data_IF_166566361651
#
_entry.id   IF_166566361651
#
_cell.length_a   1.000
_cell.length_b   1.000
_cell.length_c   1.000
_cell.angle_alpha   90.00
_cell.angle_beta   90.00
_cell.angle_gamma   90.00
#
_symmetry.space_group_name_H-M   'P 1'
#
loop_
_entity.id
_entity.type
_entity.pdbx_description
1 polymer ?
#
# COMPACT_ATOMS: atom_id res chain seq x y z
N UNK A 1 -15.41 -6.60 -1.68
CA UNK A 1 -14.29 -6.68 -2.42
C UNK A 1 -12.96 -6.89 -1.32
N UNK A 2 -12.23 -7.82 -1.93
CA UNK A 2 -10.96 -7.55 -1.59
C UNK A 2 -10.03 -6.74 -1.75
N UNK A 3 -9.13 -5.76 -1.42
CA UNK A 3 -8.40 -4.86 -2.10
C UNK A 3 -6.99 -5.02 -1.40
N UNK A 4 -6.04 -4.49 -2.32
CA UNK A 4 -4.65 -4.05 -1.11
C UNK A 4 -4.20 -2.79 -2.06
N UNK A 5 -2.97 -2.31 -0.51
CA UNK A 5 -2.51 -1.34 -0.91
C UNK A 5 -0.87 -1.68 -1.00
N UNK A 6 0.05 -1.48 -1.63
CA UNK A 6 0.83 -1.34 -1.84
C UNK A 6 2.24 -0.51 -1.60
N UNK A 7 3.47 -0.09 -1.28
CA UNK A 7 4.45 0.34 -1.46
C UNK A 7 4.65 -0.09 -3.04
N UNK A 8 5.13 1.19 -3.95
CA UNK A 8 5.80 0.89 -5.15
C UNK A 8 7.35 0.38 -4.92
N UNK A 9 8.02 -0.71 -4.94
CA UNK A 9 9.10 -0.94 -4.96
C UNK A 9 10.01 -1.25 -6.38
N UNK A 10 8.84 -1.06 -7.22
CA UNK A 10 9.56 -1.17 -8.82
C UNK A 10 10.21 0.21 -9.08
N UNK A 11 11.13 0.25 -10.34
CA UNK A 11 11.53 1.01 -11.26
C UNK A 11 12.48 2.57 -10.22
N UNK A 12 12.70 2.00 -9.00
CA UNK A 12 13.61 3.01 -8.46
C UNK A 12 15.10 3.10 -8.36
N UNK A 13 15.40 4.74 -8.74
CA UNK A 13 16.59 4.67 -8.79
C UNK A 13 17.62 3.77 -7.15
N UNK A 14 19.03 4.04 -7.60
CA UNK A 14 19.90 3.22 -6.46
C UNK A 14 19.77 4.21 -4.68
N UNK A 15 19.26 5.69 -5.15
CA UNK A 15 19.09 6.21 -3.87
C UNK A 15 17.90 6.09 -3.56
N UNK A 16 16.70 5.86 -3.79
CA UNK A 16 15.18 5.37 -3.65
C UNK A 16 15.25 3.63 -2.89
N UNK A 17 16.40 3.05 -3.87
CA UNK A 17 16.05 1.79 -2.91
C UNK A 17 16.99 1.79 -2.10
N UNK A 18 18.00 2.27 -1.83
CA UNK A 18 18.84 2.36 -0.16
C UNK A 18 18.13 3.30 0.17
N UNK A 19 17.03 4.14 0.06
CA UNK A 19 16.21 4.34 1.37
C UNK A 19 15.24 3.44 1.71
N UNK A 20 14.27 3.30 0.39
CA UNK A 20 13.47 2.18 0.98
C UNK A 20 13.76 1.03 1.77
N UNK A 21 15.61 0.13 1.89
CA UNK A 21 16.06 -0.80 2.32
C UNK A 21 16.09 -0.06 3.45
N UNK A 22 16.56 0.50 3.78
CA UNK A 22 16.97 1.26 5.18
C UNK A 22 15.67 1.47 6.07
N UNK A 23 14.76 2.11 5.04
CA UNK A 23 13.60 2.64 5.88
C UNK A 23 12.24 1.14 6.29
N UNK A 24 12.66 0.03 5.66
CA UNK A 24 11.92 -1.29 5.67
C UNK A 24 11.23 -1.29 7.15
N UNK A 25 12.17 -1.59 8.50
CA UNK A 25 11.94 -1.89 9.53
C UNK A 25 10.83 -1.13 9.74
N UNK A 26 10.87 0.41 10.14
CA UNK A 26 9.70 1.24 10.18
C UNK A 26 8.65 1.36 8.97
N UNK A 27 8.29 1.37 7.98
CA UNK A 27 7.52 0.83 7.47
C UNK A 27 7.07 -0.62 7.50
N UNK A 28 7.54 -1.15 8.00
CA UNK A 28 7.20 -2.50 8.43
C UNK A 28 5.96 -2.67 10.05
N UNK A 29 6.48 -1.54 10.75
CA UNK A 29 5.71 -1.62 12.10
C UNK A 29 4.59 -1.01 12.02
N UNK A 30 4.99 0.34 10.98
CA UNK A 30 3.85 1.17 11.02
C UNK A 30 2.52 0.81 9.89
N UNK A 31 2.85 -0.35 9.32
CA UNK A 31 1.39 -1.21 8.59
C UNK A 31 1.10 -2.24 10.04
N UNK A 32 1.99 -3.25 10.34
CA UNK A 32 1.84 -3.78 11.17
C UNK A 32 0.76 -3.30 12.28
N UNK A 33 1.02 -2.04 12.76
CA UNK A 33 0.14 -1.02 13.90
C UNK A 33 -1.11 -0.72 13.36
N UNK A 34 -1.14 -0.69 12.05
CA UNK A 34 -2.83 -0.69 11.28
C UNK A 34 -3.24 -1.62 11.51
N UNK A 35 -3.12 -3.06 10.78
CA UNK A 35 -3.38 -3.93 11.14
C UNK A 35 -3.98 -4.58 12.23
N UNK A 36 -3.02 -4.22 13.28
CA UNK A 36 -3.63 -4.70 14.68
C UNK A 36 -4.67 -3.54 15.16
N UNK A 37 -4.91 -2.23 14.69
CA UNK A 37 -5.51 -1.35 14.84
C UNK A 37 -6.60 -1.26 13.92
N UNK A 38 -6.95 -2.28 13.25
CA UNK A 38 -8.10 -2.89 12.44
C UNK A 38 -8.47 -4.20 12.02
N UNK A 39 -7.82 -4.98 13.14
CA UNK A 39 -7.81 -6.67 13.21
C UNK A 39 -9.61 -6.74 12.68
N UNK A 40 -10.82 -6.23 13.64
CA UNK A 40 -11.74 -5.89 13.55
C UNK A 40 -12.40 -6.22 12.01
N UNK A 41 -11.59 -5.58 11.22
CA UNK A 41 -11.78 -5.60 9.61
C UNK A 41 -11.16 -6.50 9.05
N UNK A 42 -10.59 -7.56 9.44
CA UNK A 42 -9.79 -8.41 9.12
C UNK A 42 -8.80 -7.88 7.86
N UNK A 43 -7.87 -6.55 8.41
CA UNK A 43 -6.74 -6.41 7.75
C UNK A 43 -5.70 -7.27 7.89
N UNK A 44 -4.97 -7.58 7.09
CA UNK A 44 -3.83 -7.98 6.71
C UNK A 44 -2.66 -7.83 6.14
N UNK A 45 -1.29 -7.64 7.05
CA UNK A 45 -0.05 -7.35 6.63
C UNK A 45 0.60 -8.45 5.49
N UNK A 46 1.01 -7.45 4.07
CA UNK A 46 1.39 -8.47 3.48
C UNK A 46 3.14 -8.16 2.92
N UNK A 47 4.05 -8.60 3.89
CA UNK A 47 5.57 -8.19 3.82
C UNK A 47 6.37 -9.60 3.08
N UNK A 48 6.62 -9.22 2.17
CA UNK A 48 7.39 -10.52 1.37
C UNK A 48 8.54 -9.58 0.59
N UNK A 49 9.61 -9.38 1.60
CA UNK A 49 10.54 -8.33 1.10
C UNK A 49 12.52 -9.43 1.10
N UNK A 50 11.82 -10.55 1.05
CA UNK A 50 13.30 -11.54 0.99
C UNK A 50 13.86 -11.49 0.01
N UNK A 51 13.76 -11.14 -0.86
CA UNK A 51 14.36 -11.03 -2.45
C UNK A 51 15.38 -9.55 -2.05
N UNK A 52 16.71 -10.26 -2.63
CA UNK A 52 17.86 -8.72 -2.66
C UNK A 52 17.32 -7.87 -3.04
N UNK A 53 16.31 -7.98 -4.33
CA UNK A 53 15.96 -7.03 -5.53
C UNK A 53 14.75 -6.37 -4.83
N UNK A 54 14.82 -5.15 -4.80
CA UNK A 54 13.52 -4.43 -4.38
C UNK A 54 12.41 -4.68 -5.39
N UNK A 55 12.43 -5.00 -6.40
CA UNK A 55 11.68 -4.82 -7.37
C UNK A 55 10.70 -5.98 -7.34
N UNK A 56 10.97 -7.23 -6.45
CA UNK A 56 10.10 -8.09 -6.04
C UNK A 56 9.83 -8.31 -4.62
N UNK A 57 10.08 -6.58 -4.31
CA UNK A 57 9.30 -6.95 -3.09
C UNK A 57 8.13 -6.27 -3.07
N UNK A 58 6.67 -7.29 -2.00
CA UNK A 58 5.36 -7.11 -2.01
C UNK A 58 5.31 -6.32 -0.44
N UNK A 59 5.18 -5.22 -0.03
CA UNK A 59 4.97 -4.77 1.06
C UNK A 59 3.98 -3.70 1.18
N UNK A 60 3.39 -4.14 2.09
CA UNK A 60 1.41 -3.19 2.17
C UNK A 60 0.71 -3.94 3.35
N UNK A 61 -0.69 -3.96 2.66
CA UNK A 61 -1.91 -4.26 3.33
C UNK A 61 -2.92 -5.27 2.48
N UNK A 62 -3.59 -5.98 2.71
CA UNK A 62 -4.90 -6.02 2.16
C UNK A 62 -5.67 -6.14 3.32
N UNK A 63 -6.81 -6.17 2.74
CA UNK A 63 -8.03 -5.81 4.09
C UNK A 63 -9.73 -5.96 2.69
N UNK A 64 -10.45 -6.37 3.36
CA UNK A 64 -12.29 -6.73 3.10
C UNK A 64 -12.64 -5.17 3.02
N UNK A 65 -13.46 -4.55 2.01
CA UNK A 65 -14.12 -3.27 2.05
C UNK A 65 -15.16 -3.81 1.57
N UNK A 66 -15.96 -2.60 2.03
CA UNK A 66 -17.66 -2.91 1.65
C UNK A 66 -18.33 -1.79 1.63
N UNK A 67 -17.72 -0.55 1.85
CA UNK A 67 -18.10 0.64 1.28
C UNK A 67 -17.12 1.68 1.29
N UNK A 68 -16.96 2.31 0.11
CA UNK A 68 -15.96 3.78 0.21
C UNK A 68 -15.53 4.64 1.05
N UNK A 69 -16.37 4.85 2.01
CA UNK A 69 -15.93 5.49 3.81
C UNK A 69 -14.80 4.32 4.17
N UNK A 70 -14.50 3.15 4.13
CA UNK A 70 -13.44 2.27 4.59
C UNK A 70 -12.23 2.37 4.27
N UNK A 71 -12.49 2.83 2.80
CA UNK A 71 -10.67 2.81 2.24
C UNK A 71 -9.73 4.50 2.47
N UNK A 72 -10.74 5.26 3.04
CA UNK A 72 -10.25 6.51 3.77
C UNK A 72 -8.97 6.42 4.99
N UNK A 73 -9.33 5.57 5.60
CA UNK A 73 -7.98 5.50 6.49
C UNK A 73 -7.01 4.42 6.23
N UNK A 74 -6.77 3.74 5.21
CA UNK A 74 -6.03 2.80 4.33
C UNK A 74 -5.26 3.91 3.61
N UNK A 75 -6.02 4.53 2.97
CA UNK A 75 -5.51 5.31 2.07
C UNK A 75 -4.76 6.35 2.78
N UNK A 76 -5.42 6.75 3.86
CA UNK A 76 -4.50 8.08 4.58
C UNK A 76 -3.07 7.42 5.12
N UNK A 77 -2.98 6.61 5.81
CA UNK A 77 -1.89 5.64 6.52
C UNK A 77 -0.80 5.98 5.36
N UNK A 78 -1.04 5.10 3.79
CA UNK A 78 0.09 5.03 2.58
C UNK A 78 0.64 6.57 2.26
N UNK A 79 -0.79 7.65 1.92
CA UNK A 79 -0.24 9.11 1.99
C UNK A 79 0.61 9.51 2.66
N UNK A 80 0.58 9.46 4.12
CA UNK A 80 1.89 9.88 5.11
C UNK A 80 2.93 9.26 4.92
N UNK A 81 2.89 7.47 4.53
CA UNK A 81 3.85 6.74 4.44
C UNK A 81 4.89 7.53 3.21
N UNK A 82 4.27 7.36 1.90
CA UNK A 82 4.75 8.24 1.01
C UNK A 82 5.16 9.43 1.13
N UNK A 83 4.68 10.62 1.88
CA UNK A 83 5.52 11.87 2.00
C UNK A 83 6.37 11.66 3.20
N UNK A 84 6.51 10.84 4.04
CA UNK A 84 7.35 10.40 5.07
C UNK A 84 8.47 10.17 4.41
N UNK A 85 8.58 9.09 3.76
CA UNK A 85 9.40 8.48 3.14
C UNK A 85 9.90 8.49 1.21
N UNK A 86 9.29 9.36 1.08
CA UNK A 86 9.33 9.71 -0.30
C UNK A 86 9.42 8.16 -1.61
N UNK A 87 7.99 7.93 -1.15
CA UNK A 87 7.64 6.59 -2.15
C UNK A 87 6.72 7.01 -2.40
N UNK A 88 6.31 6.19 -3.76
CA UNK A 88 4.42 5.39 -4.52
C UNK A 88 4.25 4.50 -3.70
N UNK A 89 2.97 4.52 -3.98
CA UNK A 89 1.93 3.63 -3.87
C UNK A 89 1.28 2.68 -4.66
N UNK A 90 1.08 1.79 -4.97
CA UNK A 90 -0.36 1.24 -5.93
C UNK A 90 -1.50 0.51 -5.03
N UNK A 91 -2.81 0.70 -5.86
CA UNK A 91 -3.76 0.12 -4.95
C UNK A 91 -4.25 -0.74 -5.89
N UNK A 92 -5.08 -1.77 -5.66
CA UNK A 92 -6.43 -2.45 -6.68
C UNK A 92 -7.29 -3.29 -6.08
N UNK A 93 -7.76 -4.53 -6.22
CA UNK A 93 -8.73 -5.46 -6.21
C UNK A 93 -7.79 -6.94 -6.31
N UNK A 94 -8.24 -7.43 -5.11
CA UNK A 94 -8.09 -9.04 -5.48
C UNK A 94 -8.78 -9.68 -5.72
N UNK A 95 -8.69 -10.37 -7.02
CA UNK A 95 -9.88 -11.35 -7.42
C UNK A 95 -9.57 -12.55 -7.65
N UNK A 96 -9.99 -13.96 -7.04
CA UNK A 96 -9.62 -14.83 -7.39
C UNK A 96 -8.36 -15.56 -7.36
N UNK A 97 -7.65 -14.71 -6.39
CA UNK A 97 -6.30 -14.47 -5.65
C UNK A 97 -5.08 -13.78 -6.52
N UNK A 98 -6.14 -13.50 -7.70
CA UNK A 98 -4.84 -12.41 -8.84
C UNK A 98 -5.23 -10.82 -8.29
N UNK A 99 -3.86 -9.77 -8.71
CA UNK A 99 -4.33 -8.93 -8.58
C UNK A 99 -4.17 -7.58 -9.71
N UNK A 100 -5.60 -6.95 -9.41
CA UNK A 100 -5.83 -6.06 -10.60
C UNK A 100 -5.21 -4.49 -10.01
N UNK A 101 -4.26 -3.97 -10.56
CA UNK A 101 -4.08 -2.79 -10.09
C UNK A 101 -5.33 -1.21 -10.66
N UNK A 102 -5.88 -0.90 -9.98
CA UNK A 102 -6.78 0.26 -10.54
C UNK A 102 -5.97 1.76 -10.13
N UNK A 103 -4.95 2.28 -9.28
CA UNK A 103 -4.15 3.18 -9.10
C UNK A 103 -2.76 3.71 -8.65
N UNK A 104 -2.16 4.06 -9.27
CA UNK A 104 -1.19 4.56 -8.51
C UNK A 104 -0.95 5.95 -7.93
N UNK A 105 -0.22 6.07 -6.58
CA UNK A 105 -0.41 7.23 -5.91
C UNK A 105 0.48 7.41 -4.73
N UNK A 106 1.18 8.95 -4.35
CA UNK A 106 2.01 8.97 -3.06
C UNK A 106 3.14 9.86 -3.56
N UNK A 107 4.10 9.94 -3.78
CA UNK A 107 4.94 11.14 -3.80
C UNK A 107 5.04 11.57 -4.65
N UNK A 108 5.53 10.91 -6.20
CA UNK A 108 5.76 11.30 -7.70
C UNK A 108 4.09 11.32 -8.39
N UNK A 109 3.29 10.54 -8.07
CA UNK A 109 2.19 10.05 -8.81
C UNK A 109 1.20 11.19 -7.80
N UNK A 110 1.38 12.00 -6.83
CA UNK A 110 0.28 12.85 -6.37
C UNK A 110 -0.40 12.15 -5.09
N UNK A 111 -0.97 12.72 -4.54
CA UNK A 111 -2.10 12.38 -3.09
C UNK A 111 -2.81 11.50 -3.38
N UNK A 112 -2.78 10.19 -2.79
CA UNK A 112 -3.89 9.71 -3.61
C UNK A 112 -5.03 9.45 -2.36
N UNK A 113 -6.52 9.77 -3.76
CA UNK A 113 -7.87 10.53 -2.78
C UNK A 113 -8.93 8.96 -2.96
N UNK A 114 -9.25 8.85 -1.68
CA UNK A 114 -9.87 7.47 -1.38
C UNK A 114 -11.35 7.67 -2.00
N UNK A 115 -12.05 8.64 -2.27
CA UNK A 115 -13.12 8.65 -2.75
C UNK A 115 -12.95 8.39 -4.67
N UNK A 116 -11.49 8.97 -4.88
CA UNK A 116 -11.60 8.80 -6.35
C UNK A 116 -10.96 6.94 -6.67
N UNK A 117 -10.32 6.52 -5.67
CA UNK A 117 -9.93 5.49 -5.45
C UNK A 117 -10.81 4.06 -5.87
N UNK A 118 -11.79 4.71 -4.66
CA UNK A 118 -13.45 3.90 -4.59
C UNK A 118 -14.17 4.33 -5.86
N UNK A 119 -14.00 4.93 -6.72
CA UNK A 119 -14.41 5.13 -8.11
C UNK A 119 -13.99 3.99 -9.15
N UNK A 120 -12.51 3.82 -9.13
CA UNK A 120 -12.38 3.04 -9.77
C UNK A 120 -12.21 1.79 -9.23
N UNK A 121 -12.52 0.99 -8.28
CA UNK A 121 -12.45 -0.24 -7.26
C UNK A 121 -14.10 0.03 -7.93
N UNK A 122 -14.68 0.49 -8.43
CA UNK A 122 -16.51 0.41 -8.41
C UNK A 122 -17.04 -0.15 -7.06
N UNK A 123 -16.22 0.74 -6.43
CA UNK A 123 -17.19 1.14 -4.94
C UNK A 123 -18.51 1.70 -4.64
#
# INVERSE_FOLDING_TARGET
>A
MLIYIFIACDRLDEKQEKQLKQNLPALQAALQTYVEANEANRAELINDCTSDDCEDWQLGISQPVKKHTHLAPAVNLFNGLAQQYDIDCEVGSIEDGEREPVSYFGKHEGQGDAFLIAQYLGL
#
